data_IF_611518419792
#
_entry.id   IF_611518419792
#
_cell.length_a   1.000
_cell.length_b   1.000
_cell.length_c   1.000
_cell.angle_alpha   90.00
_cell.angle_beta   90.00
_cell.angle_gamma   90.00
#
_symmetry.space_group_name_H-M   'P 1'
#
loop_
_entity.id
_entity.type
_entity.pdbx_description
1 polymer ?
#
# COMPACT_ATOMS: atom_id res chain seq x y z
N UNK A 1 20.78 8.82 -21.26
CA UNK A 1 19.68 8.24 -22.00
C UNK A 1 18.62 9.14 -20.60
N UNK A 2 17.84 10.18 -20.99
CA UNK A 2 16.93 10.88 -19.86
C UNK A 2 16.26 9.38 -18.88
N UNK A 3 16.09 9.40 -17.83
CA UNK A 3 15.35 8.55 -16.95
C UNK A 3 13.57 8.99 -18.00
N UNK A 4 13.19 7.78 -18.18
CA UNK A 4 11.80 7.77 -18.77
C UNK A 4 11.11 8.22 -17.45
N UNK A 5 9.97 9.01 -17.09
CA UNK A 5 9.46 9.48 -16.20
C UNK A 5 8.40 8.50 -16.28
N UNK A 6 8.09 7.64 -14.95
CA UNK A 6 7.41 6.68 -14.62
C UNK A 6 5.72 7.10 -14.78
N UNK A 7 4.74 6.56 -15.16
CA UNK A 7 3.57 7.45 -14.88
C UNK A 7 2.37 6.07 -14.55
N UNK A 8 1.32 6.77 -13.77
CA UNK A 8 0.48 5.94 -13.73
C UNK A 8 -1.19 6.48 -14.09
N UNK A 9 -2.10 5.83 -13.86
CA UNK A 9 -3.65 6.51 -14.04
C UNK A 9 -3.82 7.05 -13.10
N UNK A 10 -4.76 8.08 -13.25
CA UNK A 10 -5.36 8.22 -11.73
C UNK A 10 -6.95 7.45 -11.48
N UNK A 11 -7.03 7.23 -12.21
CA UNK A 11 -8.20 6.20 -11.89
C UNK A 11 -7.84 4.92 -11.08
N UNK A 12 -6.43 4.45 -11.66
CA UNK A 12 -6.22 3.32 -10.92
C UNK A 12 -5.49 3.89 -9.59
N UNK A 13 -5.50 4.85 -9.17
CA UNK A 13 -4.50 5.57 -7.84
C UNK A 13 -6.05 5.65 -7.20
N UNK A 14 -7.17 6.16 -7.22
CA UNK A 14 -8.20 6.33 -6.38
C UNK A 14 -9.20 4.92 -6.49
N UNK A 15 -9.14 4.51 -7.35
CA UNK A 15 -9.73 2.75 -7.38
C UNK A 15 -9.16 1.73 -7.11
N UNK A 16 -8.11 1.87 -7.06
CA UNK A 16 -7.05 0.54 -7.13
C UNK A 16 -6.38 0.48 -6.01
N UNK A 17 -5.42 1.45 -5.89
CA UNK A 17 -3.72 1.30 -5.58
C UNK A 17 -4.38 1.90 -3.73
N UNK A 18 -5.23 3.35 -3.40
CA UNK A 18 -5.66 3.52 -2.23
C UNK A 18 -6.57 2.48 -1.55
N UNK A 19 -7.32 2.35 -2.00
CA UNK A 19 -8.26 1.16 -1.79
C UNK A 19 -7.63 -0.06 -1.22
N UNK A 20 -6.61 -0.95 -1.81
CA UNK A 20 -5.93 -1.92 -1.76
C UNK A 20 -5.10 -1.82 -0.70
N UNK A 21 -4.37 -0.50 -0.75
CA UNK A 21 -3.46 -0.34 0.52
C UNK A 21 -4.24 -0.06 2.20
N UNK A 22 -5.22 0.23 1.87
CA UNK A 22 -5.98 0.59 2.67
C UNK A 22 -6.54 -1.08 3.62
N UNK A 23 -7.19 -2.08 2.47
CA UNK A 23 -7.51 -2.93 3.21
C UNK A 23 -6.61 -4.08 3.39
N UNK A 24 -5.04 -3.72 3.14
CA UNK A 24 -3.60 -4.58 3.75
C UNK A 24 -3.68 -4.07 4.49
N UNK A 25 -3.43 -2.56 5.44
CA UNK A 25 -3.05 -2.76 6.29
C UNK A 25 -3.84 -2.86 7.84
N UNK A 26 -5.70 -2.66 7.47
CA UNK A 26 -6.64 -3.33 7.74
C UNK A 26 -6.49 -5.19 8.02
N UNK A 27 -5.99 -5.64 7.08
CA UNK A 27 -5.90 -7.19 7.36
C UNK A 27 -4.55 -7.43 7.94
N UNK A 28 -3.40 -6.96 7.79
CA UNK A 28 -2.14 -7.17 8.68
C UNK A 28 -2.29 -7.12 10.10
N UNK A 29 -2.86 -5.24 10.43
CA UNK A 29 -3.53 -5.16 11.72
C UNK A 29 -4.57 -6.50 12.28
N UNK A 30 -5.55 -7.10 11.81
CA UNK A 30 -6.17 -7.97 12.05
C UNK A 30 -5.25 -9.12 12.54
N UNK A 31 -4.75 -9.83 11.98
CA UNK A 31 -3.99 -11.21 11.30
C UNK A 31 -3.07 -11.15 12.70
N UNK A 32 -2.16 -10.62 12.75
CA UNK A 32 -1.16 -10.31 13.94
C UNK A 32 -1.97 -10.00 15.08
N UNK A 33 -2.89 -9.15 15.10
CA UNK A 33 -3.63 -9.25 16.56
C UNK A 33 -3.93 -10.54 17.14
N UNK A 34 -4.84 -10.84 15.74
CA UNK A 34 -5.40 -12.48 16.48
C UNK A 34 -4.22 -13.24 16.61
N UNK A 35 -3.06 -13.59 15.97
CA UNK A 35 -2.07 -14.47 16.74
C UNK A 35 -1.23 -13.71 17.94
N UNK A 36 -0.67 -12.67 17.96
CA UNK A 36 -0.55 -11.96 19.59
C UNK A 36 -1.77 -12.39 20.81
N UNK A 37 -2.95 -12.31 20.36
CA UNK A 37 -4.22 -12.29 21.51
C UNK A 37 -4.22 -13.95 22.00
N UNK A 38 -4.40 -14.72 20.94
CA UNK A 38 -4.62 -16.32 20.81
C UNK A 38 -3.31 -17.24 21.20
N UNK A 39 -1.67 -16.73 20.96
CA UNK A 39 -0.62 -17.72 20.94
C UNK A 39 -0.26 -17.57 22.29
N UNK A 40 0.04 -18.67 22.84
CA UNK A 40 0.43 -19.05 24.61
C UNK A 40 2.53 -18.76 24.45
N UNK A 41 2.97 -18.97 23.39
CA UNK A 41 3.90 -19.23 23.10
C UNK A 41 4.64 -17.59 23.09
N UNK A 42 5.61 -17.40 24.01
CA UNK A 42 6.19 -15.90 24.12
C UNK A 42 7.44 -16.11 22.77
N UNK A 43 7.70 -16.81 21.79
CA UNK A 43 8.55 -16.54 20.71
C UNK A 43 7.89 -16.20 20.05
N UNK A 44 6.94 -16.68 19.66
CA UNK A 44 5.27 -16.33 18.73
C UNK A 44 4.92 -14.76 18.53
N UNK A 45 4.84 -14.91 19.93
CA UNK A 45 4.23 -13.18 20.53
C UNK A 45 5.70 -12.14 20.15
N UNK A 46 6.72 -12.14 20.18
CA UNK A 46 7.78 -11.82 20.01
C UNK A 46 8.11 -11.32 18.46
N UNK A 47 8.09 -12.92 17.94
CA UNK A 47 8.03 -12.70 16.39
C UNK A 47 7.32 -11.86 15.50
N UNK A 48 5.89 -12.08 16.11
CA UNK A 48 4.29 -11.53 15.46
C UNK A 48 4.97 -10.06 15.45
N UNK A 49 4.90 -9.78 16.66
CA UNK A 49 5.48 -8.15 17.67
C UNK A 49 6.23 -7.20 16.34
N UNK A 50 7.08 -8.23 16.37
CA UNK A 50 8.11 -7.57 15.38
C UNK A 50 8.11 -7.34 13.75
N UNK A 51 7.36 -8.40 13.45
CA UNK A 51 6.93 -8.26 11.96
C UNK A 51 5.68 -7.33 12.21
N UNK A 52 5.02 -6.71 12.78
CA UNK A 52 3.79 -5.67 12.71
C UNK A 52 4.58 -4.70 12.75
N UNK A 53 5.65 -4.59 13.44
CA UNK A 53 6.25 -3.19 13.37
C UNK A 53 7.39 -3.21 12.00
N UNK A 54 7.68 -3.94 11.60
CA UNK A 54 8.33 -3.99 10.35
C UNK A 54 7.36 -3.65 9.25
N UNK A 55 6.08 -4.15 9.35
CA UNK A 55 4.87 -3.68 8.01
C UNK A 55 4.55 -2.18 8.47
N UNK A 56 4.38 -1.88 9.88
CA UNK A 56 4.14 -0.37 10.21
C UNK A 56 4.92 0.45 9.42
N UNK A 57 6.39 0.40 9.44
CA UNK A 57 7.29 1.26 9.11
C UNK A 57 7.48 1.21 7.37
N UNK A 58 7.06 0.27 6.68
CA UNK A 58 6.52 -0.39 5.35
C UNK A 58 5.31 1.30 4.80
N UNK A 59 4.58 0.44 5.33
CA UNK A 59 3.44 1.08 5.38
C UNK A 59 3.22 2.61 5.26
N UNK A 60 4.50 3.07 6.80
CA UNK A 60 4.22 4.74 6.54
C UNK A 60 5.31 4.75 5.60
N UNK A 61 6.14 4.68 4.93
CA UNK A 61 7.06 4.80 3.84
C UNK A 61 6.41 5.06 2.92
N UNK A 62 5.52 4.06 2.56
CA UNK A 62 4.43 4.34 1.37
C UNK A 62 3.39 5.43 1.26
N UNK A 63 2.83 5.33 2.32
CA UNK A 63 2.04 6.62 2.99
C UNK A 63 2.66 7.82 2.45
N UNK A 64 3.82 8.06 3.26
CA UNK A 64 4.73 9.09 3.09
C UNK A 64 4.76 10.04 1.65
N UNK A 65 5.27 9.05 0.77
CA UNK A 65 5.26 9.21 -1.06
C UNK A 65 4.61 9.47 -1.62
N UNK A 66 3.19 8.58 -1.40
CA UNK A 66 2.04 9.07 -1.92
C UNK A 66 1.36 10.36 -1.41
N UNK A 67 1.70 10.48 0.00
CA UNK A 67 0.86 11.80 0.40
C UNK A 67 1.19 13.56 -1.10
N UNK A 68 2.41 13.00 -1.04
CA UNK A 68 3.28 13.54 -1.95
C UNK A 68 2.44 13.75 -3.71
N UNK A 69 2.26 12.82 -4.02
CA UNK A 69 1.52 13.01 -5.16
C UNK A 69 -0.11 12.65 -5.00
N UNK A 70 -0.63 12.78 -4.12
CA UNK A 70 -1.90 12.77 -3.92
C UNK A 70 -2.54 14.45 -3.45
N UNK A 71 -1.34 15.11 -3.33
CA UNK A 71 -1.64 16.47 -2.83
C UNK A 71 -0.77 17.25 -4.09
N UNK A 72 0.02 17.03 -5.06
CA UNK A 72 0.52 17.39 -6.56
C UNK A 72 -0.05 17.34 -7.05
N UNK A 73 -1.44 16.28 -7.46
CA UNK A 73 -2.12 15.62 -8.59
C UNK A 73 -4.07 15.87 -7.57
N UNK A 74 -4.06 16.51 -6.61
CA UNK A 74 -5.45 16.75 -6.00
C UNK A 74 -6.59 16.78 -6.72
N UNK A 75 -6.82 17.59 -7.82
CA UNK A 75 -7.64 18.10 -8.47
C UNK A 75 -8.10 16.69 -10.35
N UNK A 76 -6.81 16.40 -10.39
CA UNK A 76 -6.91 15.24 -11.26
C UNK A 76 -7.57 13.73 -10.57
N UNK A 77 -7.03 13.76 -9.53
CA UNK A 77 -7.65 12.76 -8.59
C UNK A 77 -8.96 12.50 -8.28
N UNK A 78 -9.46 13.98 -7.58
CA UNK A 78 -10.72 14.39 -7.85
C UNK A 78 -11.74 13.99 -8.61
N UNK A 79 -10.99 14.48 -10.07
CA UNK A 79 -11.97 14.18 -11.43
C UNK A 79 -12.37 12.91 -11.88
N UNK A 80 -10.95 12.25 -11.57
CA UNK A 80 -10.42 10.64 -11.78
C UNK A 80 -11.69 9.68 -10.33
N UNK A 81 -11.81 10.51 -9.11
CA UNK A 81 -12.47 9.51 -8.42
C UNK A 81 -14.81 10.05 -9.03
N UNK A 82 -14.53 11.31 -9.39
CA UNK A 82 -16.02 11.22 -9.43
C UNK A 82 -16.54 10.93 -10.95
N UNK A 83 -15.74 11.02 -12.01
CA UNK A 83 -16.00 10.38 -13.25
C UNK A 83 -15.04 9.49 -13.82
N UNK A 84 -14.28 8.61 -13.62
CA UNK A 84 -13.76 7.78 -14.66
C UNK A 84 -13.10 7.87 -15.79
N UNK A 85 -14.12 8.29 -16.52
CA UNK A 85 -13.94 8.96 -18.13
C UNK A 85 -12.30 10.32 -18.08
N UNK A 86 -12.78 11.08 -16.79
CA UNK A 86 -11.70 11.93 -16.68
C UNK A 86 -9.88 11.88 -16.42
N UNK A 87 -10.10 10.00 -16.60
CA UNK A 87 -8.52 9.49 -16.76
C UNK A 87 -7.78 10.26 -16.82
N UNK A 88 -6.06 10.10 -16.39
CA UNK A 88 -5.36 10.69 -17.06
C UNK A 88 -3.97 10.15 -16.51
N UNK A 89 -3.13 10.24 -17.52
CA UNK A 89 -1.23 9.58 -17.14
C UNK A 89 -1.13 11.16 -15.80
N UNK A 90 -0.44 9.86 -14.76
CA UNK A 90 0.26 11.24 -13.97
C UNK A 90 1.43 10.40 -13.76
N UNK A 91 2.40 11.80 -14.23
CA UNK A 91 3.98 11.47 -13.63
C UNK A 91 4.12 11.99 -12.66
N UNK A 92 5.31 10.42 -12.73
CA UNK A 92 5.70 10.13 -11.11
C UNK A 92 7.15 10.71 -10.91
N UNK A 93 7.67 11.12 -10.24
CA UNK A 93 8.87 11.62 -9.56
C UNK A 93 9.47 10.23 -9.04
N UNK A 94 10.77 10.20 -8.39
CA UNK A 94 11.34 8.85 -8.14
C UNK A 94 10.39 8.16 -6.66
N UNK A 95 10.19 9.16 -5.71
CA UNK A 95 9.46 8.66 -4.56
C UNK A 95 8.31 8.18 -4.92
N UNK A 96 7.69 8.91 -5.68
CA UNK A 96 6.28 8.26 -5.69
C UNK A 96 6.02 6.78 -6.84
N UNK A 97 6.84 7.08 -7.65
CA UNK A 97 7.47 5.97 -8.72
C UNK A 97 7.84 4.17 -7.49
N UNK A 98 8.59 5.05 -6.89
CA UNK A 98 9.15 3.48 -5.33
C UNK A 98 7.58 3.44 -4.47
N UNK A 99 6.86 4.43 -4.47
CA UNK A 99 6.00 4.44 -3.60
C UNK A 99 4.82 3.35 -3.98
N UNK A 100 4.42 3.69 -5.12
CA UNK A 100 3.23 3.38 -6.01
C UNK A 100 3.94 1.80 -6.48
N UNK A 101 5.41 1.41 -6.91
CA UNK A 101 6.12 -0.11 -7.07
C UNK A 101 5.64 -0.67 -5.73
N UNK A 102 6.05 -0.10 -4.20
CA UNK A 102 6.53 -0.69 -3.07
C UNK A 102 4.71 -1.31 -2.17
N UNK A 103 3.98 -0.44 -2.62
CA UNK A 103 2.32 -0.75 -2.28
C UNK A 103 2.16 -1.95 -3.16
N UNK A 104 2.34 -2.30 -4.53
CA UNK A 104 1.88 -3.20 -5.56
C UNK A 104 2.42 -4.90 -4.66
N UNK A 105 3.89 -4.49 -4.41
CA UNK A 105 4.49 -5.59 -4.21
C UNK A 105 3.98 -5.90 -2.68
N UNK A 106 3.56 -5.23 -1.72
CA UNK A 106 3.07 -5.42 -0.40
C UNK A 106 1.98 -5.85 -0.73
N UNK A 107 0.99 -5.39 -1.47
CA UNK A 107 -0.33 -5.96 -1.54
C UNK A 107 -0.54 -7.43 -2.22
N UNK A 108 0.58 -7.94 -2.99
CA UNK A 108 1.19 -8.81 -3.67
C UNK A 108 1.46 -9.99 -2.65
N UNK A 109 2.59 -9.91 -1.74
CA UNK A 109 2.40 -10.47 -0.36
C UNK A 109 1.84 -10.88 0.41
N UNK A 110 0.98 -9.64 0.53
CA UNK A 110 -0.50 -10.08 1.67
C UNK A 110 -1.49 -10.97 1.18
N UNK A 111 -1.60 -10.83 -0.72
CA UNK A 111 -2.85 -11.65 -0.75
C UNK A 111 -2.05 -13.24 -0.84
N UNK A 112 -0.88 -13.32 -0.74
CA UNK A 112 -0.27 -14.61 -1.00
C UNK A 112 -0.27 -15.40 0.25
N UNK A 113 0.01 -14.69 1.96
CA UNK A 113 -0.69 -14.70 2.78
C UNK A 113 -1.98 -15.28 2.92
N UNK A 114 -2.79 -14.98 2.40
CA UNK A 114 -4.11 -14.89 2.62
C UNK A 114 -4.48 -16.50 1.72
N UNK A 115 -3.70 -16.29 0.57
CA UNK A 115 -4.20 -17.35 -0.54
C UNK A 115 -3.46 -19.15 0.43
N UNK A 116 -2.52 -18.94 1.13
CA UNK A 116 -1.30 -20.21 1.32
C UNK A 116 -1.82 -20.46 2.31
N UNK A 117 -2.68 -19.98 3.51
CA UNK A 117 -2.95 -20.61 5.02
C UNK A 117 -1.63 -20.48 6.01
N UNK A 118 -0.84 -19.47 5.45
CA UNK A 118 0.58 -19.60 6.45
C UNK A 118 -0.86 -18.25 7.42
N UNK A 119 -0.79 -19.06 8.54
CA UNK A 119 -0.79 -18.44 9.79
C UNK A 119 0.23 -19.20 10.99
#
# INVERSE_FOLDING_TARGET
>A
MKPHAATVSAVYVVKELIPKLNAVEKHIEQAISVVISTSQLPAEIERYTKLQAEFQLELAMIRMNLEHLLKRYCHELEAAMNDPRQDVLLTLDQHESVAVDSARVLYQRVQAFQTEGIL
#
